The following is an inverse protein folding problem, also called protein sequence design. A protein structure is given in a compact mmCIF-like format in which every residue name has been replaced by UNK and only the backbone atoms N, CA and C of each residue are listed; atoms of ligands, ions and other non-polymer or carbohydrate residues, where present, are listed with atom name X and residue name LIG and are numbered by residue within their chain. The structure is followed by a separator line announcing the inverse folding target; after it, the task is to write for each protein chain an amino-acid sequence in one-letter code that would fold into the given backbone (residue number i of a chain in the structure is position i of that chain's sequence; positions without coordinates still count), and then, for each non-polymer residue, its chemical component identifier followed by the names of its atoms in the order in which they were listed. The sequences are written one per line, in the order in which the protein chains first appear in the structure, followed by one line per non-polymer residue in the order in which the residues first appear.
data_IF_608176922907
#
_entry.id   IF_608176922907
#
_cell.length_a   1.000
_cell.length_b   1.000
_cell.length_c   1.000
_cell.angle_alpha   90.00
_cell.angle_beta   90.00
_cell.angle_gamma   90.00
#
_symmetry.space_group_name_H-M   'P 1'
#
loop_
_entity.id
_entity.type
_entity.pdbx_description
1 polymer ?
#
# COMPACT_ATOMS: atom_id res chain seq x y z
N UNK A 1 12.35 -37.66 57.27
CA UNK A 1 12.31 -36.90 58.84
C UNK A 1 13.13 -35.55 58.28
N UNK A 2 13.84 -34.10 58.83
CA UNK A 2 13.69 -33.15 58.66
C UNK A 2 15.05 -33.17 58.39
N UNK A 3 16.02 -32.20 58.30
CA UNK A 3 17.20 -31.08 58.19
C UNK A 3 18.39 -31.36 57.75
N UNK A 4 19.34 -30.38 57.60
CA UNK A 4 19.65 -29.28 57.44
C UNK A 4 20.38 -28.91 57.21
N UNK A 5 20.46 -27.29 56.02
CA UNK A 5 21.66 -26.65 55.76
C UNK A 5 21.55 -25.29 55.85
N UNK A 6 22.63 -24.91 56.87
CA UNK A 6 22.70 -23.33 56.82
C UNK A 6 23.82 -23.24 57.93
N UNK A 7 24.89 -22.18 57.88
CA UNK A 7 25.32 -20.96 57.25
C UNK A 7 26.77 -20.45 56.76
N UNK A 8 26.72 -19.50 55.86
CA UNK A 8 27.68 -18.71 56.44
C UNK A 8 29.68 -18.68 56.55
N UNK A 9 30.22 -18.01 55.51
CA UNK A 9 30.91 -16.40 55.49
C UNK A 9 32.37 -16.58 55.15
N UNK A 10 32.61 -15.14 54.68
CA UNK A 10 33.99 -15.05 54.71
C UNK A 10 35.19 -15.52 53.84
N UNK A 11 36.25 -15.22 53.42
CA UNK A 11 37.14 -14.34 53.24
C UNK A 11 38.41 -13.66 51.86
N UNK A 12 38.89 -13.02 51.39
CA UNK A 12 39.18 -11.09 51.64
C UNK A 12 39.70 -11.08 50.21
N UNK A 13 40.04 -9.54 50.18
CA UNK A 13 41.17 -9.07 49.82
C UNK A 13 40.78 -8.48 47.82
N UNK A 14 41.90 -7.58 47.32
CA UNK A 14 42.62 -6.45 47.64
C UNK A 14 42.28 -5.19 46.81
N UNK A 15 42.03 -3.76 46.71
CA UNK A 15 42.74 -2.75 46.75
C UNK A 15 43.56 -2.81 45.22
N UNK A 16 43.75 -1.47 44.43
CA UNK A 16 43.38 0.30 44.36
C UNK A 16 43.45 1.26 43.15
N UNK A 17 43.69 2.13 42.99
CA UNK A 17 42.67 3.35 43.07
C UNK A 17 43.09 4.43 41.89
N UNK A 18 41.78 5.28 41.91
CA UNK A 18 41.58 6.51 41.14
C UNK A 18 42.70 7.37 39.69
N UNK A 19 41.44 7.36 38.71
CA UNK A 19 41.11 8.41 38.27
C UNK A 19 42.14 9.50 37.17
N UNK A 20 41.89 9.78 36.09
CA UNK A 20 40.80 10.38 35.21
C UNK A 20 40.49 11.18 34.57
N UNK A 21 39.53 10.71 33.04
CA UNK A 21 39.21 11.50 32.05
C UNK A 21 37.98 10.73 31.15
N UNK A 22 36.39 11.38 31.76
CA UNK A 22 35.37 11.45 30.87
C UNK A 22 35.44 11.54 29.60
N UNK A 23 33.96 11.04 28.86
CA UNK A 23 32.90 10.78 29.70
C UNK A 23 32.01 9.41 28.67
N UNK A 24 31.09 9.00 29.59
CA UNK A 24 30.38 7.77 29.21
C UNK A 24 28.44 8.70 27.85
N UNK A 25 28.37 7.29 27.08
CA UNK A 25 27.08 7.21 26.98
C UNK A 25 26.34 6.61 26.93
N UNK A 26 24.79 6.47 27.86
CA UNK A 26 23.96 5.30 27.89
C UNK A 26 23.40 5.83 26.63
N UNK A 27 22.91 4.02 25.91
CA UNK A 27 21.72 4.07 25.01
C UNK A 27 20.42 4.29 25.49
N UNK A 28 19.56 4.88 25.49
CA UNK A 28 17.84 5.10 25.43
C UNK A 28 17.34 5.28 24.06
N UNK A 29 16.44 4.49 23.03
CA UNK A 29 16.18 4.97 22.05
C UNK A 29 14.43 4.62 22.76
N UNK A 30 13.74 5.83 23.14
CA UNK A 30 12.37 6.35 23.37
C UNK A 30 11.89 6.94 21.91
N UNK A 31 10.77 6.19 21.32
CA UNK A 31 10.44 6.80 20.16
C UNK A 31 8.95 8.15 20.44
N UNK A 32 8.97 8.66 21.73
CA UNK A 32 7.89 9.52 22.10
C UNK A 32 8.07 11.08 22.55
N UNK A 33 9.20 11.42 22.46
CA UNK A 33 9.99 12.37 23.25
C UNK A 33 10.31 13.51 22.47
N UNK A 34 9.59 14.73 21.74
CA UNK A 34 9.69 16.04 21.84
C UNK A 34 8.73 16.83 21.07
N UNK A 35 8.03 17.88 22.18
CA UNK A 35 7.32 18.49 22.17
C UNK A 35 7.31 19.83 20.80
N UNK A 36 6.53 20.20 20.20
CA UNK A 36 6.46 21.65 19.63
C UNK A 36 7.09 22.59 19.78
N UNK A 37 7.81 23.91 19.06
CA UNK A 37 8.15 25.08 19.12
C UNK A 37 8.26 25.57 17.67
N UNK A 38 7.69 26.86 17.81
CA UNK A 38 7.53 27.45 16.85
C UNK A 38 8.14 28.39 15.99
N UNK A 39 7.95 28.97 15.15
CA UNK A 39 8.50 29.83 14.00
C UNK A 39 10.23 30.16 14.02
N UNK A 40 10.39 29.04 12.57
CA UNK A 40 10.85 30.35 11.11
C UNK A 40 10.24 29.88 9.84
N UNK A 41 9.24 31.15 9.00
CA UNK A 41 9.18 30.92 7.63
C UNK A 41 10.29 30.39 6.90
N UNK A 42 10.54 29.99 5.84
CA UNK A 42 10.72 30.32 4.48
C UNK A 42 9.25 29.70 3.36
N UNK A 43 9.08 30.91 2.54
CA UNK A 43 7.78 30.60 1.77
C UNK A 43 7.80 29.41 0.78
N UNK A 44 7.32 28.49 1.03
CA UNK A 44 6.97 27.33 -0.58
C UNK A 44 5.25 27.80 -0.90
N UNK A 45 5.56 28.15 -2.33
CA UNK A 45 4.19 28.41 -3.21
C UNK A 45 3.26 26.73 -3.39
N UNK A 46 1.84 26.73 -3.09
CA UNK A 46 1.04 25.70 -3.23
C UNK A 46 1.50 25.18 -4.74
N UNK A 47 1.72 23.51 -4.92
CA UNK A 47 1.51 22.80 -6.25
C UNK A 47 0.35 23.20 -7.20
N UNK A 48 0.75 24.12 -7.55
CA UNK A 48 -0.76 24.43 -9.26
C UNK A 48 -0.28 23.53 -10.16
N UNK A 49 -1.19 22.32 -10.30
CA UNK A 49 -1.30 21.37 -11.59
C UNK A 49 -0.91 21.74 -12.90
N UNK A 50 0.28 21.76 -13.22
CA UNK A 50 0.52 22.21 -14.84
C UNK A 50 0.46 21.50 -16.10
N UNK A 51 -0.21 22.08 -16.41
CA UNK A 51 -0.62 21.58 -17.88
C UNK A 51 0.16 21.32 -19.13
N UNK A 52 1.32 20.44 -18.91
CA UNK A 52 2.50 21.11 -19.67
C UNK A 52 3.64 20.08 -19.64
N UNK A 53 3.89 19.08 -20.14
CA UNK A 53 4.51 18.03 -20.01
C UNK A 53 4.34 16.85 -20.55
N UNK A 54 3.75 16.81 -22.03
CA UNK A 54 3.25 15.79 -22.27
C UNK A 54 4.53 15.40 -23.81
N UNK A 55 5.26 15.65 -24.14
CA UNK A 55 6.07 15.23 -25.52
C UNK A 55 7.22 14.69 -24.98
N UNK A 56 7.99 14.85 -23.65
CA UNK A 56 9.25 14.20 -23.12
C UNK A 56 9.54 12.59 -23.39
N UNK A 57 8.38 11.89 -23.33
CA UNK A 57 8.54 10.67 -23.01
C UNK A 57 8.43 9.52 -23.94
N UNK A 58 8.68 10.01 -25.47
CA UNK A 58 8.71 9.00 -26.51
C UNK A 58 10.21 9.28 -27.66
N UNK A 59 10.84 9.25 -26.75
CA UNK A 59 12.16 9.29 -27.95
C UNK A 59 13.30 8.32 -26.90
N UNK A 60 13.65 8.01 -28.25
CA UNK A 60 15.10 6.31 -27.55
C UNK A 60 14.55 5.55 -28.04
N UNK A 61 13.83 4.79 -29.12
CA UNK A 61 14.68 3.47 -29.55
C UNK A 61 14.76 3.73 -30.84
N UNK A 62 16.09 3.54 -31.29
CA UNK A 62 16.97 3.52 -32.80
C UNK A 62 16.28 2.39 -33.79
N UNK A 63 15.48 2.44 -34.29
CA UNK A 63 15.11 1.60 -35.80
C UNK A 63 15.56 1.66 -36.80
N UNK A 64 16.59 0.96 -37.65
CA UNK A 64 17.49 1.52 -38.84
C UNK A 64 16.21 1.30 -39.84
N UNK A 65 16.68 2.17 -40.96
CA UNK A 65 16.06 2.22 -42.35
C UNK A 65 15.11 2.94 -42.75
N UNK A 66 14.93 4.78 -42.12
CA UNK A 66 14.67 5.83 -43.23
C UNK A 66 15.27 7.03 -42.17
N UNK A 67 15.78 7.65 -42.95
CA UNK A 67 16.23 9.22 -42.27
C UNK A 67 15.42 9.94 -41.31
N UNK A 68 15.77 10.22 -40.02
CA UNK A 68 14.97 11.38 -38.84
C UNK A 68 14.31 12.25 -39.98
N UNK A 69 14.75 12.96 -41.15
CA UNK A 69 14.50 14.27 -42.19
C UNK A 69 12.89 13.77 -42.62
N UNK A 70 12.94 12.79 -43.35
CA UNK A 70 11.99 12.29 -43.36
C UNK A 70 10.40 11.60 -42.37
N UNK A 71 10.76 11.37 -41.35
CA UNK A 71 9.94 11.03 -39.63
C UNK A 71 8.73 12.46 -39.80
N UNK A 72 10.20 13.71 -39.72
CA UNK A 72 9.39 15.02 -39.32
C UNK A 72 8.73 15.33 -40.57
N UNK A 73 8.91 15.31 -41.55
CA UNK A 73 7.92 15.56 -42.79
C UNK A 73 6.25 15.53 -42.73
N UNK A 74 6.30 13.95 -42.27
CA UNK A 74 4.49 13.38 -41.87
C UNK A 74 4.35 14.35 -40.41
N UNK A 75 5.01 14.99 -39.08
CA UNK A 75 4.48 15.14 -38.06
C UNK A 75 3.43 16.16 -38.17
N UNK A 76 3.34 17.11 -38.73
CA UNK A 76 2.61 18.05 -38.97
C UNK A 76 1.16 17.75 -40.27
N UNK A 77 0.79 16.62 -40.15
CA UNK A 77 0.09 16.20 -41.28
C UNK A 77 -0.31 16.71 -42.37
N UNK A 78 0.83 17.25 -42.96
CA UNK A 78 0.91 17.79 -44.54
C UNK A 78 0.30 19.17 -44.38
N UNK A 79 0.11 19.99 -43.22
CA UNK A 79 -0.40 21.37 -43.07
C UNK A 79 1.08 22.55 -43.94
N UNK A 80 1.88 22.40 -43.34
CA UNK A 80 3.18 22.87 -44.59
C UNK A 80 3.49 22.76 -45.77
N UNK A 81 2.55 21.31 -46.28
CA UNK A 81 2.46 21.40 -47.57
C UNK A 81 1.55 21.53 -48.45
N UNK A 82 0.49 22.01 -47.94
CA UNK A 82 -0.96 22.57 -48.36
C UNK A 82 -2.07 21.39 -48.22
N UNK A 83 -2.07 20.57 -47.14
CA UNK A 83 -2.76 19.38 -46.97
C UNK A 83 -2.54 18.08 -47.78
N UNK A 84 -2.92 17.26 -47.63
CA UNK A 84 -3.75 16.07 -48.12
C UNK A 84 -4.04 15.38 -49.35
N UNK A 85 -4.78 16.46 -49.84
CA UNK A 85 -5.13 16.62 -51.05
C UNK A 85 -4.10 16.87 -52.34
N UNK A 86 -2.88 17.23 -51.45
CA UNK A 86 -2.03 17.95 -52.65
C UNK A 86 -0.70 17.46 -52.91
N UNK A 87 -0.75 15.74 -51.89
CA UNK A 87 0.27 14.48 -51.92
C UNK A 87 0.36 13.74 -53.08
N UNK A 88 1.56 13.19 -53.22
CA UNK A 88 1.22 12.12 -54.63
C UNK A 88 0.92 10.53 -53.66
N UNK A 89 0.84 10.08 -54.22
CA UNK A 89 -0.27 8.68 -53.86
C UNK A 89 0.73 8.00 -53.02
N UNK A 90 2.67 7.64 -53.55
CA UNK A 90 3.51 7.19 -52.63
C UNK A 90 3.86 7.96 -51.53
N UNK A 91 3.57 9.68 -51.25
CA UNK A 91 3.68 10.02 -50.33
C UNK A 91 2.24 10.16 -49.29
N UNK A 92 1.18 9.50 -49.50
CA UNK A 92 0.54 9.28 -49.02
C UNK A 92 0.25 7.52 -48.61
N UNK A 93 0.69 6.68 -49.00
CA UNK A 93 1.83 5.05 -48.70
C UNK A 93 2.28 5.30 -47.70
N UNK A 94 3.43 6.43 -47.55
CA UNK A 94 4.39 6.51 -46.29
C UNK A 94 3.47 7.37 -45.47
N UNK A 95 3.07 7.90 -45.52
CA UNK A 95 2.05 8.59 -44.48
C UNK A 95 1.62 7.56 -43.56
N UNK A 96 0.64 6.93 -44.46
CA UNK A 96 -0.44 5.75 -44.10
C UNK A 96 0.16 4.73 -43.02
N UNK A 97 1.76 4.09 -43.14
CA UNK A 97 2.69 3.46 -42.99
C UNK A 97 3.30 3.89 -41.54
N UNK A 98 3.90 5.32 -41.87
CA UNK A 98 4.20 6.16 -40.63
C UNK A 98 2.89 6.46 -39.45
N UNK A 99 1.66 6.86 -40.03
CA UNK A 99 0.60 6.44 -39.16
C UNK A 99 0.02 5.53 -38.18
N UNK A 100 0.61 4.54 -39.11
CA UNK A 100 0.38 2.96 -38.48
C UNK A 100 1.33 3.02 -37.24
N UNK A 101 2.76 3.04 -37.65
CA UNK A 101 4.02 2.68 -36.50
C UNK A 101 3.50 4.02 -35.43
N UNK A 102 3.10 4.96 -36.13
CA UNK A 102 3.01 6.11 -34.56
C UNK A 102 2.09 5.16 -33.76
N UNK A 103 1.04 4.69 -33.98
CA UNK A 103 -0.21 4.29 -33.38
C UNK A 103 0.54 2.73 -32.95
N UNK A 104 0.95 2.01 -33.64
CA UNK A 104 1.27 0.99 -32.65
C UNK A 104 2.25 1.24 -31.18
N UNK A 105 2.95 2.66 -31.39
CA UNK A 105 3.60 3.26 -30.32
C UNK A 105 3.34 3.63 -29.37
N UNK A 106 1.83 4.48 -30.08
CA UNK A 106 1.17 4.87 -28.25
C UNK A 106 0.36 3.59 -27.67
N UNK A 107 0.04 2.55 -28.32
CA UNK A 107 -0.18 1.27 -28.08
C UNK A 107 0.28 0.33 -26.57
N UNK A 108 1.54 0.50 -27.38
CA UNK A 108 2.84 0.11 -26.77
C UNK A 108 3.24 0.85 -25.40
N UNK A 109 2.86 1.91 -25.10
CA UNK A 109 3.52 2.82 -24.46
C UNK A 109 1.93 2.75 -23.86
N UNK A 110 0.53 2.73 -23.81
CA UNK A 110 -0.30 2.56 -23.37
C UNK A 110 -0.54 1.03 -22.43
N UNK A 111 0.19 0.01 -22.88
CA UNK A 111 0.59 -1.32 -22.42
C UNK A 111 1.28 -1.32 -21.36
N UNK A 112 2.22 -0.74 -21.20
CA UNK A 112 3.76 -0.49 -20.48
C UNK A 112 2.99 0.01 -18.90
N UNK A 113 2.20 1.23 -19.77
CA UNK A 113 1.67 1.82 -18.52
C UNK A 113 0.53 0.90 -17.35
N UNK A 114 -0.17 0.20 -18.48
CA UNK A 114 -1.46 -0.50 -17.73
C UNK A 114 -0.80 -1.92 -16.94
N UNK A 115 0.56 -1.94 -17.12
CA UNK A 115 1.09 -3.14 -16.09
C UNK A 115 2.17 -2.72 -15.21
N UNK A 116 2.59 -1.00 -15.47
CA UNK A 116 3.04 -0.33 -14.03
C UNK A 116 2.17 -0.36 -12.85
N UNK A 117 0.70 0.05 -13.80
CA UNK A 117 -0.05 0.29 -12.63
C UNK A 117 -1.23 -0.96 -12.18
N UNK A 118 -0.67 -2.27 -12.76
CA UNK A 118 -0.95 -3.66 -12.10
C UNK A 118 -0.45 -4.12 -11.33
N UNK A 119 1.04 -4.10 -11.50
CA UNK A 119 1.69 -4.14 -10.38
C UNK A 119 1.88 -3.15 -9.15
N UNK A 120 1.31 -1.91 -9.02
CA UNK A 120 0.94 -0.92 -8.03
C UNK A 120 -0.06 -1.18 -7.20
N UNK A 121 -1.66 -1.73 -8.34
CA UNK A 121 -2.79 -2.62 -7.71
C UNK A 121 -2.71 -3.29 -6.85
N UNK A 122 -1.71 -4.63 -7.27
CA UNK A 122 -1.33 -5.94 -6.45
C UNK A 122 -0.71 -5.24 -4.97
N UNK A 123 0.32 -4.85 -5.48
CA UNK A 123 0.86 -3.92 -3.80
C UNK A 123 0.33 -3.56 -3.29
N UNK A 124 -1.25 -2.65 -3.56
CA UNK A 124 -2.17 -2.07 -2.85
C UNK A 124 -2.92 -3.06 -2.11
N UNK A 125 -3.22 -3.73 -2.80
CA UNK A 125 -4.77 -5.06 -2.32
C UNK A 125 -3.47 -5.84 -1.14
N UNK A 126 -2.69 -6.29 -1.38
CA UNK A 126 -1.45 -6.86 -0.64
C UNK A 126 -1.30 -6.10 0.88
N UNK A 127 -1.30 -4.83 0.75
CA UNK A 127 -0.96 -3.74 1.76
C UNK A 127 -2.60 -3.49 2.88
N UNK A 128 -3.76 -3.26 1.94
CA UNK A 128 -5.13 -3.64 2.52
C UNK A 128 -5.45 -5.01 3.47
N UNK A 129 -5.35 -5.81 2.65
CA UNK A 129 -5.52 -6.90 3.40
C UNK A 129 -4.72 -7.88 4.75
N UNK A 130 -3.40 -6.75 4.58
CA UNK A 130 -2.50 -6.71 5.89
C UNK A 130 -2.97 -5.42 7.09
N UNK A 131 -3.99 -4.52 6.44
CA UNK A 131 -4.54 -3.66 7.86
C UNK A 131 -5.17 -4.46 7.71
N UNK A 132 -6.30 -4.85 6.91
CA UNK A 132 -7.74 -5.40 7.73
C UNK A 132 -7.54 -6.62 8.57
N UNK A 133 -6.24 -6.96 8.29
CA UNK A 133 -5.82 -8.52 9.34
C UNK A 133 -5.11 -7.25 10.65
N UNK A 134 -4.95 -6.15 10.61
CA UNK A 134 -4.32 -5.81 12.05
C UNK A 134 -5.57 -4.80 12.41
N UNK A 135 -6.64 -4.81 11.67
CA UNK A 135 -7.85 -4.05 12.46
C UNK A 135 -8.48 -5.36 13.37
N UNK A 136 -8.10 -6.64 12.77
CA UNK A 136 -8.94 -7.45 13.22
C UNK A 136 -8.20 -7.93 14.30
N UNK A 137 -7.34 -8.14 14.97
CA UNK A 137 -6.06 -8.05 15.72
C UNK A 137 -5.88 -7.14 16.89
N UNK A 138 -6.02 -5.61 16.59
CA UNK A 138 -6.36 -4.54 17.75
C UNK A 138 -8.26 -4.51 18.37
N UNK A 139 -8.83 -5.46 17.28
CA UNK A 139 -10.53 -5.61 18.25
C UNK A 139 -10.31 -7.08 18.77
N UNK A 140 -9.33 -8.28 18.80
CA UNK A 140 -8.89 -8.88 20.02
C UNK A 140 -8.48 -8.56 21.82
N UNK A 141 -7.38 -7.67 20.82
CA UNK A 141 -6.63 -7.19 21.50
C UNK A 141 -8.08 -6.42 23.00
N UNK A 142 -8.85 -5.84 22.25
CA UNK A 142 -9.76 -4.90 22.77
C UNK A 142 -10.73 -5.73 23.59
N UNK A 143 -11.09 -6.73 23.21
CA UNK A 143 -11.83 -7.97 23.92
C UNK A 143 -11.09 -8.36 24.92
N UNK A 144 -9.96 -8.31 25.03
CA UNK A 144 -8.95 -9.15 25.93
C UNK A 144 -8.53 -8.65 26.94
N UNK A 145 -8.28 -7.26 26.47
CA UNK A 145 -7.89 -6.02 27.75
C UNK A 145 -9.92 -5.70 28.11
N UNK A 146 -10.70 -5.86 27.56
CA UNK A 146 -12.11 -5.86 28.26
C UNK A 146 -12.15 -6.94 29.49
N UNK A 147 -11.58 -7.98 29.35
CA UNK A 147 -12.00 -9.43 30.03
C UNK A 147 -11.15 -8.97 31.42
N UNK A 148 -9.84 -8.37 31.18
CA UNK A 148 -9.00 -8.48 32.26
C UNK A 148 -8.94 -6.94 33.25
N UNK A 149 -9.67 -6.17 32.55
CA UNK A 149 -10.35 -4.98 32.74
C UNK A 149 -11.68 -5.51 33.92
N UNK A 150 -12.79 -6.24 33.47
CA UNK A 150 -13.82 -7.09 34.23
C UNK A 150 -13.06 -8.10 35.27
N UNK A 151 -11.86 -8.01 34.94
CA UNK A 151 -10.91 -8.88 36.55
C UNK A 151 -10.82 -8.26 37.86
N UNK A 152 -10.09 -6.87 36.71
CA UNK A 152 -9.58 -6.57 37.99
C UNK A 152 -10.09 -5.14 38.64
N UNK A 153 -11.45 -4.96 37.89
CA UNK A 153 -12.64 -4.17 38.42
C UNK A 153 -12.97 -4.80 39.75
N UNK A 154 -12.93 -6.15 39.68
CA UNK A 154 -13.79 -7.28 40.93
C UNK A 154 -13.56 -6.95 42.32
N UNK A 155 -12.02 -6.80 41.76
CA UNK A 155 -10.76 -7.02 42.66
C UNK A 155 -10.96 -5.53 43.26
N UNK A 156 -10.67 -4.23 42.74
CA UNK A 156 -10.61 -3.16 43.21
C UNK A 156 -12.11 -2.94 44.02
N UNK A 157 -12.97 -3.59 43.50
CA UNK A 157 -14.47 -3.57 44.37
C UNK A 157 -14.22 -4.31 45.93
N UNK A 158 -13.31 -5.21 45.81
CA UNK A 158 -13.31 -6.57 46.81
C UNK A 158 -12.22 -5.70 47.66
N UNK A 159 -11.22 -5.43 46.98
CA UNK A 159 -9.99 -4.73 48.10
C UNK A 159 -10.41 -3.25 48.83
N UNK A 160 -11.49 -2.95 49.33
CA UNK A 160 -12.68 -1.98 49.90
C UNK A 160 -12.52 -2.58 51.30
N UNK A 161 -12.10 -2.30 52.52
CA UNK A 161 -12.44 -2.89 53.93
C UNK A 161 -13.53 -1.63 54.37
N UNK A 162 -13.70 -2.84 55.56
CA UNK A 162 -15.46 -2.70 55.81
C UNK A 162 -15.51 -1.13 55.90
N UNK A 163 -15.12 -0.44 56.39
CA UNK A 163 -15.51 0.94 56.24
C UNK A 163 -15.45 1.84 54.81
N UNK A 164 -14.81 1.26 54.24
CA UNK A 164 -14.79 1.66 52.62
C UNK A 164 -15.98 2.01 52.18
N UNK A 165 -16.47 2.45 51.39
CA UNK A 165 -17.73 2.16 50.10
C UNK A 165 -16.93 1.36 48.96
N UNK A 166 -18.11 0.52 49.13
CA UNK A 166 -17.82 -0.20 47.62
C UNK A 166 -18.11 0.11 46.25
N UNK A 167 -16.66 -0.14 45.62
CA UNK A 167 -16.91 0.83 44.28
C UNK A 167 -17.34 0.03 43.20
N UNK A 168 -18.28 0.37 42.58
CA UNK A 168 -18.72 -0.57 41.38
C UNK A 168 -18.40 0.65 40.24
N UNK A 169 -18.14 -0.40 38.83
CA UNK A 169 -17.80 0.11 37.98
C UNK A 169 -18.98 0.66 37.22
N UNK A 170 -18.78 1.98 36.47
CA UNK A 170 -19.56 2.32 35.15
C UNK A 170 -19.45 1.25 34.00
N UNK A 171 -20.03 0.99 32.99
CA UNK A 171 -19.87 0.25 32.31
C UNK A 171 -21.00 1.03 31.36
N UNK A 172 -20.72 1.95 29.82
CA UNK A 172 -21.26 2.08 28.84
C UNK A 172 -21.91 1.36 27.78
N UNK A 173 -20.46 0.90 27.18
CA UNK A 173 -21.02 -0.35 26.06
C UNK A 173 -20.39 -1.70 26.44
N UNK A 174 -20.93 -2.60 25.81
CA UNK A 174 -20.61 -3.78 26.04
C UNK A 174 -19.74 -4.33 24.48
N UNK A 175 -18.19 -4.09 24.85
CA UNK A 175 -17.11 -4.57 23.69
C UNK A 175 -17.38 -5.26 22.83
N UNK A 176 -17.76 -4.77 21.78
CA UNK A 176 -17.88 -5.29 20.11
C UNK A 176 -16.91 -5.39 19.20
N UNK A 177 -16.09 -6.91 20.21
CA UNK A 177 -14.82 -7.31 19.95
C UNK A 177 -15.00 -8.24 18.04
N UNK A 178 -13.95 -8.86 17.59
CA UNK A 178 -13.84 -8.84 16.00
C UNK A 178 -15.24 -9.33 15.46
N UNK A 179 -15.77 -7.98 14.56
CA UNK A 179 -16.82 -7.83 14.00
C UNK A 179 -16.48 -9.40 13.03
N UNK A 180 -16.89 -10.73 13.39
CA UNK A 180 -17.36 -11.76 12.49
C UNK A 180 -18.17 -11.73 11.83
N UNK A 181 -17.84 -10.84 9.96
CA UNK A 181 -18.38 -11.58 8.92
C UNK A 181 -17.69 -12.90 8.64
N UNK A 182 -18.14 -13.91 9.40
CA UNK A 182 -18.52 -15.37 9.52
C UNK A 182 -18.42 -15.64 7.64
N UNK A 183 -19.25 -15.04 7.40
CA UNK A 183 -19.70 -16.07 5.85
C UNK A 183 -19.21 -15.21 5.00
N UNK A 184 -18.83 -14.07 4.70
CA UNK A 184 -18.40 -13.11 4.22
C UNK A 184 -17.47 -13.77 2.99
N UNK A 185 -18.13 -13.61 1.25
CA UNK A 185 -17.27 -14.48 0.37
C UNK A 185 -15.98 -13.20 -0.01
N UNK A 186 -16.21 -11.99 0.37
CA UNK A 186 -14.76 -11.31 -0.48
C UNK A 186 -13.66 -11.64 0.51
N UNK A 187 -13.67 -11.68 1.86
CA UNK A 187 -12.76 -12.41 3.14
C UNK A 187 -12.46 -13.84 2.09
N UNK A 188 -13.09 -14.08 1.47
CA UNK A 188 -12.19 -16.26 1.26
C UNK A 188 -10.96 -15.60 -0.22
N UNK A 189 -12.00 -14.45 -1.20
CA UNK A 189 -10.78 -14.09 -2.39
C UNK A 189 -9.87 -13.41 -1.75
N UNK A 190 -10.31 -12.25 -1.30
CA UNK A 190 -8.64 -11.80 -0.17
C UNK A 190 -7.89 -13.47 0.05
N UNK A 191 -8.20 -13.99 0.64
CA UNK A 191 -6.89 -14.93 1.36
C UNK A 191 -6.56 -15.96 0.20
N UNK A 192 -7.63 -16.32 -1.00
CA UNK A 192 -6.87 -16.91 -2.13
C UNK A 192 -5.94 -16.29 -2.48
N UNK A 193 -5.87 -14.58 -2.92
CA UNK A 193 -5.16 -13.89 -3.57
C UNK A 193 -3.52 -13.75 -2.44
N UNK A 194 -3.54 -13.82 -1.37
CA UNK A 194 -2.25 -13.96 -0.87
C UNK A 194 -1.48 -15.39 -0.58
N UNK A 195 -2.10 -16.37 -0.76
CA UNK A 195 -2.17 -17.89 -1.42
C UNK A 195 -1.29 -17.67 -2.94
N UNK A 196 -1.77 -17.06 -3.69
CA UNK A 196 -1.26 -16.89 -4.87
C UNK A 196 -0.02 -16.27 -5.20
N UNK A 197 -0.11 -15.08 -4.65
CA UNK A 197 1.14 -14.19 -4.37
C UNK A 197 2.17 -14.83 -4.19
N UNK A 198 2.33 -16.06 -2.28
CA UNK A 198 3.05 -16.55 -1.95
C UNK A 198 3.42 -17.87 -2.88
N UNK A 199 3.03 -18.01 -4.09
CA UNK A 199 3.15 -19.12 -5.09
C UNK A 199 3.34 -18.86 -6.14
N UNK A 200 4.03 -17.69 -6.38
CA UNK A 200 4.18 -16.64 -7.60
C UNK A 200 2.70 -16.72 -8.71
N UNK A 201 1.49 -17.19 -8.93
CA UNK A 201 0.94 -17.44 -9.46
C UNK A 201 0.09 -15.65 -9.93
N UNK A 202 0.40 -15.12 -9.42
CA UNK A 202 0.06 -13.59 -9.68
C UNK A 202 1.00 -13.02 -11.09
N UNK A 203 1.98 -13.83 -11.36
CA UNK A 203 2.89 -13.40 -12.27
C UNK A 203 1.97 -14.07 -13.67
N UNK A 204 1.72 -12.60 -14.68
CA UNK A 204 1.11 -13.02 -15.67
C UNK A 204 1.48 -14.43 -16.52
N UNK A 205 0.20 -15.04 -16.73
CA UNK A 205 0.91 -15.78 -18.12
C UNK A 205 1.25 -15.14 -19.35
N UNK A 206 2.24 -15.28 -19.23
CA UNK A 206 2.87 -14.34 -20.56
C UNK A 206 2.12 -14.96 -22.64
N UNK A 207 1.33 -13.88 -22.60
CA UNK A 207 0.39 -14.30 -23.63
C UNK A 207 1.48 -14.65 -24.80
N UNK A 208 1.31 -16.28 -25.07
CA UNK A 208 3.03 -16.09 -26.08
C UNK A 208 2.79 -15.57 -27.15
N UNK A 209 3.40 -14.61 -26.93
CA UNK A 209 4.32 -13.50 -27.86
C UNK A 209 4.12 -13.93 -29.64
N UNK A 210 3.06 -13.84 -30.10
CA UNK A 210 2.18 -14.31 -31.26
C UNK A 210 3.23 -13.68 -31.95
N UNK A 211 3.97 -15.23 -32.47
CA UNK A 211 5.31 -15.45 -33.17
C UNK A 211 4.91 -15.28 -35.12
N UNK A 212 4.51 -14.05 -34.96
CA UNK A 212 4.69 -12.97 -36.48
C UNK A 212 5.89 -12.90 -37.25
N UNK A 213 5.99 -13.45 -37.93
CA UNK A 213 7.45 -14.00 -38.76
C UNK A 213 8.07 -11.95 -39.69
N UNK A 214 8.47 -11.51 -39.18
CA UNK A 214 8.84 -9.89 -39.56
C UNK A 214 8.95 -9.94 -40.74
N UNK A 215 8.71 -8.58 -41.53
CA UNK A 215 8.45 -8.76 -42.59
C UNK A 215 9.17 -7.94 -43.57
N UNK A 216 9.34 -8.69 -44.76
CA UNK A 216 10.68 -8.42 -45.69
C UNK A 216 11.00 -7.02 -45.63
N UNK A 217 12.68 -6.43 -45.94
CA UNK A 217 12.62 -4.88 -45.69
C UNK A 217 12.12 -4.20 -47.11
N UNK A 218 11.74 -5.43 -48.03
CA UNK A 218 10.92 -4.99 -49.44
C UNK A 218 9.55 -4.76 -49.66
N UNK A 219 8.51 -4.74 -48.39
CA UNK A 219 7.24 -5.07 -47.94
C UNK A 219 6.88 -3.25 -48.64
N UNK A 220 5.56 -3.50 -49.31
CA UNK A 220 4.95 -2.80 -49.92
C UNK A 220 4.12 -1.99 -48.55
N UNK A 221 3.84 -0.30 -48.75
CA UNK A 221 3.39 0.20 -48.13
C UNK A 221 1.89 -0.14 -47.03
N UNK A 222 0.76 -0.84 -48.13
CA UNK A 222 -0.02 -1.28 -47.66
C UNK A 222 0.18 -2.96 -46.70
N UNK A 223 1.04 -3.59 -47.05
CA UNK A 223 1.46 -4.70 -46.21
C UNK A 223 2.42 -4.03 -45.30
N UNK A 224 2.55 -3.07 -44.75
CA UNK A 224 3.47 -2.30 -44.21
C UNK A 224 2.07 -2.10 -42.64
N UNK A 225 1.41 -1.37 -43.27
CA UNK A 225 0.01 -1.35 -42.26
C UNK A 225 -0.80 -2.02 -41.65
N UNK A 226 -1.32 -3.12 -42.84
CA UNK A 226 -1.43 -4.09 -42.21
C UNK A 226 -0.69 -4.95 -41.13
N UNK A 227 0.58 -5.35 -40.98
CA UNK A 227 1.68 -5.50 -40.01
C UNK A 227 1.51 -4.87 -38.84
N UNK A 228 1.49 -3.38 -39.27
CA UNK A 228 1.37 -2.43 -37.82
C UNK A 228 0.05 -2.52 -37.21
N UNK A 229 -0.95 -2.40 -37.89
CA UNK A 229 -2.51 -2.78 -37.08
C UNK A 229 -3.11 -4.06 -36.53
N UNK A 230 -2.20 -5.09 -37.21
CA UNK A 230 -2.20 -6.27 -36.15
C UNK A 230 -1.42 -6.26 -35.21
N UNK A 231 -0.36 -5.62 -34.91
CA UNK A 231 0.38 -5.40 -33.69
C UNK A 231 -0.71 -4.54 -32.67
N UNK A 232 -1.03 -3.56 -33.37
CA UNK A 232 -2.35 -2.50 -32.83
C UNK A 232 -3.35 -3.89 -31.95
N UNK A 233 -4.32 -4.50 -32.75
CA UNK A 233 -5.25 -5.55 -32.87
C UNK A 233 -4.87 -6.18 -31.46
N UNK A 234 -3.68 -6.83 -31.61
CA UNK A 234 -2.76 -7.99 -30.97
C UNK A 234 -2.37 -7.33 -28.99
N UNK A 235 -2.09 -6.34 -29.52
CA UNK A 235 -2.08 -5.36 -27.95
C UNK A 235 -2.93 -4.25 -27.44
N UNK A 236 -4.29 -4.42 -28.48
CA UNK A 236 -5.42 -3.77 -27.62
C UNK A 236 -5.99 -4.66 -27.37
N UNK A 237 -5.83 -6.05 -27.48
CA UNK A 237 -6.17 -7.35 -26.82
C UNK A 237 -5.86 -7.38 -25.19
N UNK A 238 -4.31 -7.41 -25.50
CA UNK A 238 -3.39 -7.61 -24.51
C UNK A 238 -3.93 -6.37 -23.05
N UNK A 239 -4.08 -5.11 -23.80
CA UNK A 239 -4.56 -3.85 -22.92
C UNK A 239 -6.01 -4.12 -22.52
N UNK A 240 -6.95 -4.57 -22.87
CA UNK A 240 -8.33 -5.23 -22.72
C UNK A 240 -8.19 -6.34 -21.76
N UNK A 241 -7.19 -7.20 -21.78
CA UNK A 241 -7.29 -8.05 -20.44
C UNK A 241 -6.48 -7.37 -19.31
N UNK A 242 -5.87 -6.75 -19.07
CA UNK A 242 -5.23 -5.70 -18.16
C UNK A 242 -6.19 -5.01 -17.78
N UNK A 243 -7.05 -4.26 -18.51
CA UNK A 243 -8.22 -3.59 -17.73
C UNK A 243 -8.89 -4.04 -17.30
N UNK A 244 -9.18 -5.16 -17.38
CA UNK A 244 -9.88 -7.03 -16.79
C UNK A 244 -9.28 -7.05 -15.58
N UNK A 245 -8.06 -7.51 -15.76
CA UNK A 245 -7.49 -7.48 -13.90
C UNK A 245 -7.48 -6.95 -13.20
N UNK A 246 -7.65 -5.46 -13.72
CA UNK A 246 -7.19 -4.13 -12.90
C UNK A 246 -8.90 -3.71 -12.64
N UNK A 247 -9.96 -4.21 -13.28
CA UNK A 247 -11.20 -3.52 -12.95
C UNK A 247 -11.58 -4.98 -11.65
N UNK A 248 -11.32 -6.01 -11.90
CA UNK A 248 -11.59 -7.31 -10.71
C UNK A 248 -10.85 -6.30 -9.26
N UNK A 249 -9.54 -6.23 -9.53
CA UNK A 249 -8.60 -5.45 -8.54
C UNK A 249 -9.42 -4.90 -7.97
N UNK A 250 -9.63 -3.26 -8.92
CA UNK A 250 -11.01 -2.30 -8.19
C UNK A 250 -11.90 -2.43 -6.96
N UNK A 251 -12.66 -3.47 -7.33
CA UNK A 251 -13.90 -4.05 -7.51
C UNK A 251 -13.35 -4.44 -5.29
N UNK A 252 -12.35 -5.41 -5.39
CA UNK A 252 -12.09 -6.00 -4.28
C UNK A 252 -11.35 -4.90 -3.60
N UNK A 253 -10.68 -4.38 -4.01
CA UNK A 253 -9.71 -3.43 -3.01
C UNK A 253 -10.73 -2.28 -2.30
N UNK A 254 -12.07 -2.12 -3.16
CA UNK A 254 -13.42 -1.15 -2.71
C UNK A 254 -13.71 -2.20 -1.63
N UNK A 255 -14.41 -3.41 -2.00
CA UNK A 255 -15.25 -4.40 -0.86
C UNK A 255 -13.84 -4.44 0.35
N UNK A 256 -12.55 -4.63 0.22
CA UNK A 256 -12.11 -4.99 1.59
C UNK A 256 -11.68 -3.09 2.01
N UNK A 257 -11.45 -2.25 1.75
CA UNK A 257 -12.11 -0.85 1.86
C UNK A 257 -13.28 -0.80 2.95
N UNK A 258 -14.57 -0.69 2.41
CA UNK A 258 -15.89 -1.09 3.36
C UNK A 258 -15.78 -1.82 3.87
N UNK A 259 -15.58 -2.83 4.07
CA UNK A 259 -15.25 -3.75 4.94
C UNK A 259 -14.42 -3.18 6.61
N UNK A 260 -13.28 -2.77 6.36
CA UNK A 260 -11.83 -2.19 6.99
C UNK A 260 -13.15 -0.71 7.86
N UNK A 261 -13.58 0.22 6.77
CA UNK A 261 -14.26 1.48 7.38
C UNK A 261 -15.21 1.13 8.22
N UNK A 262 -15.88 -0.03 8.31
CA UNK A 262 -17.18 -0.74 8.62
C UNK A 262 -16.53 -1.65 10.42
N UNK A 263 -15.76 -1.77 10.52
CA UNK A 263 -15.16 -2.34 11.32
C UNK A 263 -14.43 -1.09 11.87
N UNK A 264 -14.06 0.02 11.75
CA UNK A 264 -13.29 1.44 12.62
C UNK A 264 -14.00 1.60 13.05
N UNK A 265 -15.38 1.88 13.24
CA UNK A 265 -16.38 2.93 13.78
C UNK A 265 -16.59 1.55 15.53
N UNK A 266 -17.18 0.12 15.63
CA UNK A 266 -16.76 -0.40 16.41
C UNK A 266 -15.34 -0.58 17.66
N UNK A 267 -14.19 -0.43 16.49
CA UNK A 267 -13.31 -0.26 17.72
C UNK A 267 -12.81 0.82 17.83
N UNK A 268 -13.32 2.42 17.51
CA UNK A 268 -13.23 3.74 18.27
C UNK A 268 -14.07 3.29 19.63
N UNK A 269 -15.36 3.13 19.31
CA UNK A 269 -16.54 2.79 20.34
C UNK A 269 -16.06 2.07 21.78
N UNK A 270 -15.09 0.95 21.49
CA UNK A 270 -14.46 -0.05 21.81
C UNK A 270 -13.22 0.68 23.05
N UNK A 271 -12.27 1.07 22.22
CA UNK A 271 -11.06 1.60 22.97
C UNK A 271 -11.95 3.28 23.46
N UNK A 272 -12.58 3.65 23.86
CA UNK A 272 -13.15 4.76 24.81
C UNK A 272 -13.44 4.54 25.44
N UNK A 273 -14.41 2.98 25.54
CA UNK A 273 -14.91 2.43 26.71
C UNK A 273 -13.52 1.83 27.42
N UNK A 274 -12.95 1.08 26.77
CA UNK A 274 -11.37 0.79 27.69
C UNK A 274 -11.02 2.08 28.05
N UNK A 275 -10.41 3.07 27.66
CA UNK A 275 -9.79 4.53 27.89
C UNK A 275 -10.60 4.94 29.41
N UNK A 276 -12.10 5.06 29.25
CA UNK A 276 -12.61 5.21 30.69
C UNK A 276 -12.41 4.77 31.44
N UNK A 277 -12.89 2.94 31.60
CA UNK A 277 -12.88 2.44 32.63
C UNK A 277 -11.34 1.92 33.19
N UNK A 278 -9.83 2.29 32.38
CA UNK A 278 -8.71 2.07 33.02
C UNK A 278 -8.71 3.60 33.84
N UNK A 279 -9.25 4.85 33.09
CA UNK A 279 -9.11 6.11 33.99
C UNK A 279 -10.18 5.57 35.66
N UNK A 280 -11.32 4.52 35.51
CA UNK A 280 -12.39 4.77 36.71
C UNK A 280 -11.29 3.79 37.27
N UNK A 281 -10.74 2.66 36.89
CA UNK A 281 -9.82 1.78 37.91
C UNK A 281 -8.42 2.58 38.81
N UNK A 282 -7.80 3.53 37.49
CA UNK A 282 -7.16 4.29 38.27
C UNK A 282 -7.06 5.14 39.63
N UNK A 283 -8.50 5.57 39.27
CA UNK A 283 -9.00 6.63 40.11
C UNK A 283 -9.20 5.61 41.54
N UNK A 284 -10.12 4.67 41.36
CA UNK A 284 -10.39 3.88 42.57
C UNK A 284 -8.87 3.42 43.52
N UNK A 285 -8.07 2.84 42.55
CA UNK A 285 -6.59 2.94 43.16
C UNK A 285 -6.00 3.80 44.29
N UNK A 286 -5.72 4.88 43.39
CA UNK A 286 -5.42 6.37 44.66
C UNK A 286 -6.15 6.22 45.74
N UNK A 287 -7.41 6.33 45.73
CA UNK A 287 -7.99 6.48 46.76
C UNK A 287 -7.90 5.33 47.72
N UNK A 288 -7.47 3.65 47.16
CA UNK A 288 -7.23 2.83 48.01
C UNK A 288 -5.98 3.21 48.61
N UNK A 289 -5.23 3.61 47.99
CA UNK A 289 -3.42 3.96 48.35
C UNK A 289 -3.71 5.11 49.61
N UNK A 290 -4.59 5.80 49.77
CA UNK A 290 -4.59 7.29 50.03
C UNK A 290 -3.88 8.37 49.23
N UNK A 291 -3.96 8.56 47.58
CA UNK A 291 -3.55 9.53 46.94
C UNK A 291 -4.24 9.56 45.89
#
# INVERSE_FOLDING_TARGET
MFGHKKPHLHRTAKQNTVDPRVPSQPSSNNPFDSDDEIDKKPTQKPSSLTPGSRAGLFDNNEVNGTSYASRNKYRNDFVDSGGVENQSTQELEHYAAYKAEETTKAVHSALKIAEDIREGATNTMITLHQQGEQINRTHASAADIEQDLSRGEKLLGSLGGIFSRTWKPKKGQTIKGPTTFRDDPDRKKGNHLEQREKLGLTAPNKGASRSRTPLPESADAMQKVEYEKAKQDDGLSDLSDILGELKEMAVDMGSEIERQNKALNPLQDDVEEINFRVKGANERTRRLLGK
#
